data_IF_841433461920
#
_entry.id   IF_841433461920
#
_cell.length_a   1.000
_cell.length_b   1.000
_cell.length_c   1.000
_cell.angle_alpha   90.00
_cell.angle_beta   90.00
_cell.angle_gamma   90.00
#
_symmetry.space_group_name_H-M   'P 1'
#
loop_
_entity.id
_entity.type
_entity.pdbx_description
1 polymer ?
#
# COMPACT_ATOMS: atom_id res chain seq x y z
N UNK A 1 -20.43 -15.82 13.30
CA UNK A 1 -19.80 -15.97 12.64
C UNK A 1 -19.22 -14.33 12.04
N UNK A 2 -19.61 -13.11 11.98
CA UNK A 2 -19.46 -11.75 11.58
C UNK A 2 -18.46 -11.23 12.72
N UNK A 3 -18.04 -11.84 13.98
CA UNK A 3 -17.38 -11.21 15.26
C UNK A 3 -16.18 -11.02 14.73
N UNK A 4 -15.66 -12.33 14.87
CA UNK A 4 -14.36 -12.90 14.07
C UNK A 4 -13.59 -12.37 13.45
N UNK A 5 -14.15 -12.14 12.55
CA UNK A 5 -13.44 -11.40 11.04
C UNK A 5 -12.95 -10.05 11.71
N UNK A 6 -14.33 -9.22 12.03
CA UNK A 6 -13.95 -7.82 12.96
C UNK A 6 -12.41 -7.71 13.94
N UNK A 7 -12.61 -8.21 14.75
CA UNK A 7 -11.23 -8.70 15.59
C UNK A 7 -9.60 -8.78 15.13
N UNK A 8 -9.99 -9.23 13.88
CA UNK A 8 -8.80 -9.63 13.04
C UNK A 8 -8.33 -8.54 11.99
N UNK A 9 -9.35 -7.77 11.79
CA UNK A 9 -9.35 -5.92 11.43
C UNK A 9 -8.84 -5.05 12.36
N UNK A 10 -8.60 -5.53 13.22
CA UNK A 10 -8.14 -4.69 14.38
C UNK A 10 -6.65 -5.02 15.16
N UNK A 11 -6.22 -6.14 14.66
CA UNK A 11 -4.59 -7.16 14.63
C UNK A 11 -3.73 -6.11 14.22
N UNK A 12 -2.56 -5.45 14.91
CA UNK A 12 -1.29 -5.61 13.91
C UNK A 12 -0.79 -6.60 14.02
N UNK A 13 -0.71 -6.82 12.26
CA UNK A 13 -0.27 -8.55 11.67
C UNK A 13 0.91 -8.57 12.08
N UNK A 14 1.20 -9.46 11.71
CA UNK A 14 3.01 -9.97 11.22
C UNK A 14 3.67 -9.23 10.63
N UNK A 15 3.24 -9.65 9.35
CA UNK A 15 3.47 -8.35 8.20
C UNK A 15 3.54 -7.12 8.11
N UNK A 16 3.34 -6.46 9.06
CA UNK A 16 2.59 -4.82 9.24
C UNK A 16 4.15 -4.31 9.59
N UNK A 17 4.55 -4.87 10.96
CA UNK A 17 5.81 -5.02 11.65
C UNK A 17 7.37 -5.57 10.49
N UNK A 18 6.88 -6.67 10.09
CA UNK A 18 7.92 -6.96 8.75
C UNK A 18 8.48 -5.88 7.76
N UNK A 19 7.30 -5.36 7.37
CA UNK A 19 7.39 -4.64 6.16
C UNK A 19 7.83 -2.85 6.56
N UNK A 20 7.08 -2.35 7.90
CA UNK A 20 7.22 -1.22 8.44
C UNK A 20 9.37 -1.52 8.71
N UNK A 21 9.67 -2.35 9.20
CA UNK A 21 10.84 -2.79 9.36
C UNK A 21 11.68 -2.48 8.14
N UNK A 22 11.29 -3.29 6.88
CA UNK A 22 11.78 -3.48 5.48
C UNK A 22 11.56 -1.85 4.68
N UNK A 23 10.19 -0.86 4.56
CA UNK A 23 10.64 0.43 4.38
C UNK A 23 11.34 1.26 4.87
N UNK A 24 11.94 1.36 6.55
CA UNK A 24 12.79 1.93 7.10
C UNK A 24 14.69 1.67 6.33
N UNK A 25 14.78 0.66 6.56
CA UNK A 25 16.04 -0.29 5.98
C UNK A 25 16.40 0.50 4.42
N UNK A 26 15.58 0.21 3.56
CA UNK A 26 14.72 0.56 1.64
C UNK A 26 14.89 2.30 1.92
N UNK A 27 14.14 2.61 2.50
CA UNK A 27 13.57 3.90 1.92
C UNK A 27 15.26 4.92 2.58
N UNK A 28 16.19 4.26 3.43
CA UNK A 28 17.23 5.17 3.91
C UNK A 28 18.13 5.20 2.99
N UNK A 29 18.59 3.66 1.90
CA UNK A 29 19.36 3.20 0.58
C UNK A 29 18.62 4.07 -0.79
N UNK A 30 17.80 4.44 -0.40
CA UNK A 30 16.99 4.85 -1.87
C UNK A 30 17.21 6.68 -1.91
N UNK A 31 17.20 6.83 -3.08
CA UNK A 31 17.75 8.48 -3.47
C UNK A 31 16.15 8.57 -3.95
N UNK A 32 15.08 9.38 -3.81
CA UNK A 32 13.87 9.45 -4.23
C UNK A 32 13.89 10.64 -5.40
N UNK A 33 13.30 10.36 -6.69
CA UNK A 33 13.71 10.88 -8.01
C UNK A 33 12.73 12.10 -7.66
N UNK A 34 11.64 12.16 -6.60
CA UNK A 34 10.61 13.34 -5.88
C UNK A 34 11.01 13.53 -4.89
N UNK A 35 11.53 15.11 -4.71
CA UNK A 35 12.08 15.74 -3.47
C UNK A 35 10.79 15.44 -2.35
N UNK A 36 11.07 15.21 -1.24
CA UNK A 36 10.22 14.54 -0.56
C UNK A 36 8.85 13.58 -0.53
N UNK A 37 8.98 13.31 -0.91
CA UNK A 37 7.86 11.96 -1.63
C UNK A 37 7.32 12.17 -0.39
N UNK A 38 5.56 11.97 -0.72
CA UNK A 38 4.81 11.58 -0.04
C UNK A 38 4.28 10.18 -0.35
N UNK A 39 4.34 8.90 0.25
CA UNK A 39 4.22 7.78 0.34
C UNK A 39 3.01 7.62 0.69
N UNK A 40 2.04 6.33 -0.15
CA UNK A 40 0.49 5.38 0.13
C UNK A 40 0.77 4.51 0.55
N UNK A 41 0.06 4.08 2.03
CA UNK A 41 0.07 2.76 2.22
C UNK A 41 -1.92 2.60 1.88
N UNK A 42 -1.96 1.04 1.49
CA UNK A 42 -3.16 0.79 0.81
C UNK A 42 -3.48 -0.72 2.17
N UNK A 43 -4.94 -0.32 2.62
CA UNK A 43 -5.45 -1.33 3.48
C UNK A 43 -4.28 -1.18 4.76
N UNK A 44 -4.06 0.15 5.29
CA UNK A 44 -3.56 0.42 7.19
C UNK A 44 -3.98 -0.33 7.96
N UNK A 45 -5.75 -0.83 7.91
CA UNK A 45 -5.87 -1.29 9.13
C UNK A 45 -5.95 -0.43 10.00
N UNK A 46 -5.36 -0.33 11.32
CA UNK A 46 -4.86 0.31 12.88
C UNK A 46 -4.07 1.43 12.30
N UNK A 47 -2.87 1.23 11.05
CA UNK A 47 -1.98 2.89 10.79
C UNK A 47 -0.79 2.33 11.23
N UNK A 48 -0.38 0.81 11.91
CA UNK A 48 0.74 0.57 12.33
C UNK A 48 1.88 0.64 11.78
N UNK A 49 1.75 0.37 10.13
CA UNK A 49 3.26 0.44 9.39
C UNK A 49 3.43 1.98 9.04
N UNK A 50 2.48 2.37 8.48
CA UNK A 50 2.52 3.90 8.46
C UNK A 50 3.06 4.77 9.31
N UNK A 51 2.39 4.01 10.57
CA UNK A 51 3.40 5.23 11.85
C UNK A 51 4.12 4.95 11.77
N UNK A 52 4.59 3.34 12.59
CA UNK A 52 5.99 2.99 12.57
C UNK A 52 7.27 4.17 11.55
N UNK A 53 6.96 3.63 10.02
CA UNK A 53 7.60 4.17 8.91
C UNK A 53 7.74 5.81 9.57
N UNK A 54 6.39 6.60 9.09
CA UNK A 54 6.37 7.60 9.47
C UNK A 54 7.39 8.35 10.35
N UNK A 55 7.38 7.92 11.29
CA UNK A 55 8.31 8.27 12.51
C UNK A 55 9.58 7.99 12.58
N UNK A 56 10.13 7.12 12.33
CA UNK A 56 11.65 6.89 11.81
C UNK A 56 12.34 7.38 11.13
N UNK A 57 11.63 7.51 9.30
CA UNK A 57 12.03 8.16 8.01
C UNK A 57 11.97 9.53 8.13
N UNK A 58 10.69 10.19 8.91
CA UNK A 58 10.40 11.61 8.84
C UNK A 58 9.35 11.46 7.55
N UNK A 59 8.93 10.67 6.56
CA UNK A 59 8.40 11.08 5.53
C UNK A 59 6.90 11.20 5.68
N UNK A 60 6.27 11.76 5.14
CA UNK A 60 4.61 11.96 5.02
C UNK A 60 3.89 10.59 4.33
N UNK A 61 3.09 10.25 4.84
CA UNK A 61 2.32 8.95 4.71
C UNK A 61 1.27 9.39 4.82
N UNK A 62 0.24 8.62 3.39
CA UNK A 62 -1.29 8.94 2.73
C UNK A 62 -1.88 7.16 3.49
N UNK A 63 -2.07 7.31 4.27
CA UNK A 63 -2.50 5.80 4.96
C UNK A 63 -4.37 5.56 4.93
N UNK A 64 -4.43 4.51 3.85
CA UNK A 64 -5.41 4.33 3.84
C UNK A 64 -6.01 3.35 4.37
N UNK A 65 -7.48 2.79 3.95
CA UNK A 65 -8.64 1.88 4.70
C UNK A 65 -10.07 2.63 4.25
N UNK A 66 -10.60 1.16 3.38
CA UNK A 66 -11.86 0.92 2.98
C UNK A 66 -13.00 0.95 4.12
N UNK A 67 -12.53 0.22 5.10
CA UNK A 67 -13.93 -0.48 5.96
C UNK A 67 -14.12 0.78 6.91
N UNK A 68 -15.31 1.50 7.26
CA UNK A 68 -15.28 2.55 7.75
C UNK A 68 -15.23 2.29 9.15
N UNK A 69 -15.27 1.37 9.91
CA UNK A 69 -15.21 0.92 11.16
C UNK A 69 -14.02 1.11 11.55
N UNK A 70 -13.11 0.35 10.84
CA UNK A 70 -11.48 -0.01 11.18
C UNK A 70 -11.10 1.45 11.10
N UNK A 71 -11.14 1.96 9.72
CA UNK A 71 -10.68 3.95 9.31
C UNK A 71 -11.35 4.63 10.77
N UNK A 72 -12.04 4.44 11.37
CA UNK A 72 -12.33 5.13 13.02
C UNK A 72 -10.94 4.79 13.46
N UNK A 73 -10.15 3.74 13.49
CA UNK A 73 -9.36 3.58 14.52
C UNK A 73 -8.22 3.62 13.50
N UNK A 74 -8.09 3.87 12.64
CA UNK A 74 -6.55 4.36 12.19
C UNK A 74 -6.82 5.71 11.77
N UNK A 75 -7.80 6.78 11.55
CA UNK A 75 -8.18 7.87 11.87
C UNK A 75 -7.47 8.30 13.46
N UNK A 76 -8.56 7.71 14.01
CA UNK A 76 -7.64 7.95 15.63
C UNK A 76 -6.14 7.92 15.80
N UNK A 77 -5.95 6.87 15.77
CA UNK A 77 -3.92 6.76 15.82
C UNK A 77 -3.10 6.90 14.81
N UNK A 78 -3.67 7.59 13.59
CA UNK A 78 -2.99 8.70 12.71
C UNK A 78 -3.07 10.10 13.29
N UNK A 79 -3.95 10.47 14.38
CA UNK A 79 -4.23 12.04 14.43
C UNK A 79 -3.13 12.64 15.28
N UNK A 80 -2.69 11.79 15.84
CA UNK A 80 -1.56 12.28 16.94
C UNK A 80 -0.32 12.10 16.14
N UNK A 81 -0.04 12.03 15.01
CA UNK A 81 1.28 11.74 14.18
C UNK A 81 1.60 12.64 13.09
N UNK A 82 1.84 13.88 12.92
CA UNK A 82 1.62 15.02 11.98
C UNK A 82 2.01 14.61 11.03
N UNK A 83 2.98 13.54 10.61
CA UNK A 83 3.25 13.27 8.93
C UNK A 83 2.45 11.66 8.60
N UNK A 84 1.28 11.34 9.20
CA UNK A 84 -0.01 10.61 8.62
C UNK A 84 -1.14 11.39 8.80
N UNK A 85 -1.46 10.82 7.38
CA UNK A 85 -3.03 11.60 6.66
C UNK A 85 -3.97 10.35 6.43
N UNK A 86 -4.82 10.39 7.32
CA UNK A 86 -5.59 8.94 7.06
C UNK A 86 -6.57 9.42 5.95
N UNK A 87 -7.05 8.33 5.14
CA UNK A 87 -7.95 8.32 3.97
C UNK A 87 -8.65 7.27 3.95
N UNK A 88 -10.01 7.65 3.55
CA UNK A 88 -10.79 6.49 2.59
C UNK A 88 -10.69 6.25 1.55
N UNK A 89 -10.45 4.71 1.41
CA UNK A 89 -10.11 4.12 -0.20
C UNK A 89 -10.80 2.87 -0.16
N UNK A 90 -11.29 2.69 -0.74
CA UNK A 90 -11.78 1.35 -1.16
C UNK A 90 -11.26 0.97 -2.52
N UNK A 91 -10.68 -0.18 -2.46
CA UNK A 91 -10.10 -0.50 -3.99
C UNK A 91 -10.76 -0.17 -5.37
N UNK A 92 -10.41 0.22 -6.14
CA UNK A 92 -11.20 -0.06 -7.47
C UNK A 92 -12.18 1.24 -7.72
N UNK A 93 -11.80 2.24 -6.43
CA UNK A 93 -13.02 3.32 -6.89
C UNK A 93 -12.01 4.88 -7.12
N UNK A 94 -12.88 5.03 -8.88
CA UNK A 94 -11.60 6.04 -8.92
C UNK A 94 -12.08 7.14 -8.93
N UNK A 95 -13.27 7.59 -7.99
CA UNK A 95 -13.56 8.44 -7.25
C UNK A 95 -12.51 9.26 -6.44
N UNK A 96 -12.44 8.21 -5.36
CA UNK A 96 -11.64 8.37 -4.26
C UNK A 96 -9.93 8.11 -4.43
N UNK A 97 -9.64 7.56 -6.00
CA UNK A 97 -7.84 7.28 -6.03
C UNK A 97 -8.35 9.00 -6.73
N UNK A 98 -8.87 9.14 -7.71
CA UNK A 98 -8.65 10.98 -8.00
C UNK A 98 -8.52 11.96 -6.83
N UNK A 99 -9.42 11.57 -6.18
CA UNK A 99 -9.30 13.08 -4.61
C UNK A 99 -8.07 12.42 -4.21
N UNK A 100 -7.53 11.90 -3.69
CA UNK A 100 -6.52 11.29 -3.20
C UNK A 100 -4.99 11.38 -3.69
N UNK A 101 -5.06 11.79 -5.06
CA UNK A 101 -4.04 12.14 -6.05
C UNK A 101 -4.47 13.47 -5.97
N UNK A 102 -5.17 14.15 -6.63
CA UNK A 102 -5.41 15.51 -6.58
C UNK A 102 -5.12 15.99 -5.01
N UNK A 103 -5.19 15.80 -3.61
CA UNK A 103 -4.57 16.19 -2.57
C UNK A 103 -3.10 15.95 -2.38
N UNK A 104 -2.63 14.48 -2.38
CA UNK A 104 -1.75 14.47 -1.71
C UNK A 104 -0.20 14.60 -3.61
N UNK A 105 -0.92 13.79 -4.07
CA UNK A 105 0.51 13.90 -5.00
C UNK A 105 -0.35 14.13 -6.83
N UNK A 106 -0.07 15.14 -7.06
CA UNK A 106 -0.94 15.39 -8.02
C UNK A 106 -0.09 15.01 -9.41
N UNK A 107 1.45 14.39 -9.37
CA UNK A 107 2.52 13.53 -10.17
C UNK A 107 2.37 11.99 -9.85
N UNK A 108 1.45 11.59 -8.80
CA UNK A 108 1.17 10.27 -8.38
C UNK A 108 2.29 10.08 -7.40
N UNK A 109 1.96 8.87 -6.63
CA UNK A 109 3.23 8.53 -5.91
C UNK A 109 3.57 8.19 -5.98
N UNK A 110 4.99 8.11 -5.50
CA UNK A 110 6.59 7.46 -6.08
C UNK A 110 6.80 6.04 -5.28
N UNK A 111 6.16 5.96 -4.19
CA UNK A 111 6.02 4.56 -3.20
C UNK A 111 4.55 4.27 -2.59
N UNK A 112 4.17 2.68 -3.13
CA UNK A 112 3.16 2.52 -2.75
C UNK A 112 3.23 1.41 -1.84
N UNK A 113 2.64 1.05 -0.90
CA UNK A 113 3.23 -0.04 -0.12
C UNK A 113 1.54 -0.92 0.76
N UNK A 114 1.97 -2.30 1.20
CA UNK A 114 0.69 -2.53 1.72
C UNK A 114 0.87 -3.68 2.62
N UNK A 115 0.49 -4.14 3.89
CA UNK A 115 1.13 -5.45 4.73
C UNK A 115 -0.42 -5.90 4.68
N UNK A 116 -0.40 -7.53 4.56
CA UNK A 116 -1.65 -8.40 4.46
C UNK A 116 -2.56 -7.81 3.30
N UNK A 117 -2.74 -7.14 2.75
CA UNK A 117 -3.57 -6.90 1.63
C UNK A 117 -4.18 -7.92 0.84
N UNK A 118 -3.02 -9.13 0.16
CA UNK A 118 -3.50 -10.12 -0.52
C UNK A 118 -3.65 -11.61 -0.07
N UNK A 119 -4.50 -11.48 0.36
CA UNK A 119 -5.66 -12.20 1.48
C UNK A 119 -6.78 -13.12 0.72
N UNK A 120 -7.67 -12.33 -0.71
CA UNK A 120 -8.56 -12.46 -0.83
C UNK A 120 -8.47 -12.43 -2.37
N UNK A 121 -8.41 -13.65 -3.18
CA UNK A 121 -8.81 -13.91 -4.62
C UNK A 121 -9.46 -13.07 -5.37
N UNK A 122 -10.65 -12.19 -5.21
CA UNK A 122 -11.70 -11.53 -5.69
C UNK A 122 -11.16 -10.35 -5.67
N UNK A 123 -9.81 -9.73 -4.28
CA UNK A 123 -9.96 -8.71 -4.22
C UNK A 123 -8.35 -8.04 -4.82
N UNK A 124 -7.72 -9.49 -5.53
CA UNK A 124 -6.67 -8.36 -5.92
C UNK A 124 -6.53 -7.64 -7.32
N UNK A 125 -7.53 -7.78 -8.45
CA UNK A 125 -7.79 -6.93 -9.65
C UNK A 125 -8.01 -5.66 -9.37
N UNK A 126 -9.01 -5.25 -8.04
CA UNK A 126 -8.95 -3.88 -7.68
C UNK A 126 -7.80 -3.31 -6.61
N UNK A 127 -7.18 -4.19 -6.43
CA UNK A 127 -5.84 -3.56 -5.51
C UNK A 127 -5.22 -3.51 -6.50
N UNK A 128 -4.90 -4.43 -7.58
CA UNK A 128 -4.30 -4.00 -8.42
C UNK A 128 -4.24 -2.59 -9.53
N UNK A 129 -5.49 -2.58 -9.53
CA UNK A 129 -5.98 -1.08 -10.81
C UNK A 129 -5.88 0.18 -9.56
N UNK A 130 -6.04 0.15 -8.44
CA UNK A 130 -5.92 0.84 -7.45
C UNK A 130 -4.27 1.19 -7.38
N UNK A 131 -3.24 0.52 -7.59
CA UNK A 131 -1.81 0.52 -6.91
C UNK A 131 -1.13 1.30 -8.79
N UNK A 132 -2.15 0.97 -9.54
CA UNK A 132 -1.53 1.03 -10.99
C UNK A 132 -1.69 2.48 -11.37
N UNK A 133 -3.31 3.36 -10.90
CA UNK A 133 -4.10 4.59 -10.84
C UNK A 133 -3.19 5.43 -9.87
N UNK A 134 -2.66 5.03 -9.04
CA UNK A 134 -2.03 5.96 -7.38
C UNK A 134 -0.15 5.76 -7.99
N UNK A 135 0.18 5.01 -8.55
CA UNK A 135 1.59 4.74 -8.63
C UNK A 135 2.12 5.44 -10.06
N UNK A 136 2.01 6.54 -10.12
CA UNK A 136 1.80 7.13 -11.64
C UNK A 136 3.82 7.83 -12.25
N UNK A 137 4.58 7.65 -10.62
CA UNK A 137 5.69 7.93 -11.11
C UNK A 137 6.83 7.43 -11.68
N UNK A 138 7.72 8.32 -12.74
CA UNK A 138 8.65 7.07 -13.30
C UNK A 138 9.30 6.08 -12.57
N UNK A 139 9.75 4.97 -12.36
CA UNK A 139 10.47 4.05 -11.51
C UNK A 139 9.93 4.13 -10.69
N UNK A 140 8.18 4.19 -10.16
CA UNK A 140 8.00 3.61 -8.95
C UNK A 140 7.84 2.40 -8.38
N UNK A 141 7.98 2.27 -7.05
CA UNK A 141 8.18 0.98 -6.15
C UNK A 141 6.65 0.97 -5.64
N UNK A 142 6.47 -0.43 -5.80
CA UNK A 142 5.39 -1.18 -4.70
C UNK A 142 6.13 -2.25 -3.83
N UNK A 143 6.20 -2.01 -2.32
CA UNK A 143 6.32 -2.74 -1.24
C UNK A 143 5.08 -3.62 -0.89
N UNK A 144 4.88 -5.07 -0.86
CA UNK A 144 4.13 -5.85 -0.74
C UNK A 144 4.62 -6.77 0.43
N UNK A 145 3.75 -6.56 1.83
CA UNK A 145 4.08 -7.99 2.17
C UNK A 145 2.60 -8.82 2.89
N UNK A 146 2.55 -10.29 3.07
CA UNK A 146 1.59 -11.18 3.40
C UNK A 146 2.35 -12.09 3.55
N UNK A 147 1.51 -12.69 4.62
CA UNK A 147 1.93 -14.42 4.65
C UNK A 147 2.10 -15.31 4.30
N UNK A 148 2.82 -16.23 4.56
CA UNK A 148 3.02 -17.76 3.55
C UNK A 148 1.88 -18.11 3.17
N UNK A 149 0.83 -17.94 4.03
CA UNK A 149 -0.13 -19.03 4.38
C UNK A 149 -0.91 -18.63 2.78
N UNK A 150 -0.94 -17.22 2.10
CA UNK A 150 -1.44 -16.64 1.10
C UNK A 150 -0.32 -16.88 -0.27
N UNK A 151 0.71 -17.56 -0.04
CA UNK A 151 1.80 -17.32 -0.82
C UNK A 151 0.98 -18.06 -2.34
N UNK A 152 0.27 -19.29 -2.18
CA UNK A 152 -1.00 -19.48 -3.81
C UNK A 152 -1.40 -18.10 -4.33
N UNK A 153 -1.35 -16.98 -3.72
CA UNK A 153 -1.85 -15.79 -4.49
C UNK A 153 -1.12 -15.14 -4.73
N UNK A 154 0.08 -15.17 -4.56
CA UNK A 154 1.53 -14.63 -5.37
C UNK A 154 1.24 -14.63 -6.95
N UNK A 155 1.33 -15.39 -7.14
CA UNK A 155 1.15 -16.07 -8.97
C UNK A 155 -0.06 -14.91 -9.41
N UNK A 156 -1.00 -15.12 -9.04
CA UNK A 156 -1.89 -14.51 -9.74
C UNK A 156 -2.17 -12.85 -9.25
N UNK A 157 -1.69 -12.03 -7.92
CA UNK A 157 -1.10 -10.90 -8.13
C UNK A 157 0.05 -10.58 -9.38
N UNK A 158 0.83 -11.41 -9.54
CA UNK A 158 1.88 -10.75 -10.38
C UNK A 158 1.51 -10.86 -11.94
N UNK A 159 0.37 -11.86 -12.38
CA UNK A 159 -0.21 -11.91 -13.55
C UNK A 159 -1.42 -10.71 -13.31
N UNK A 160 -1.84 -10.16 -13.07
CA UNK A 160 -2.61 -8.57 -12.68
C UNK A 160 -1.67 -7.89 -12.77
N UNK A 161 -0.23 -7.76 -11.73
CA UNK A 161 0.49 -6.69 -12.02
C UNK A 161 1.19 -6.22 -13.18
N UNK A 162 1.57 -7.16 -14.35
CA UNK A 162 2.04 -6.89 -15.40
C UNK A 162 1.53 -6.82 -16.51
N UNK A 163 0.21 -6.54 -16.07
CA UNK A 163 -0.67 -6.14 -17.03
C UNK A 163 -0.71 -4.48 -17.01
N UNK A 164 -0.07 -3.89 -16.04
CA UNK A 164 0.12 -2.73 -15.50
C UNK A 164 1.96 -2.51 -15.77
N UNK A 165 2.22 -3.08 -16.45
CA UNK A 165 4.11 -3.03 -16.60
C UNK A 165 4.75 -3.11 -15.04
N UNK A 166 3.97 -3.75 -14.41
CA UNK A 166 5.06 -3.49 -13.02
C UNK A 166 5.70 -5.47 -13.42
N UNK A 167 6.88 -5.21 -12.66
CA UNK A 167 7.29 -6.38 -12.91
C UNK A 167 8.07 -6.64 -10.96
N UNK A 168 8.37 -7.68 -10.81
CA UNK A 168 9.23 -8.42 -9.76
C UNK A 168 10.55 -8.17 -9.53
N UNK A 169 11.14 -7.21 -8.97
CA UNK A 169 12.24 -6.67 -9.02
C UNK A 169 12.72 -7.58 -7.38
N UNK A 170 12.41 -7.90 -7.03
CA UNK A 170 12.46 -8.55 -5.07
C UNK A 170 11.52 -9.29 -4.77
N UNK A 171 12.30 -10.33 -4.36
CA UNK A 171 11.36 -11.43 -3.66
C UNK A 171 11.83 -11.91 -2.45
N UNK A 172 11.32 -11.46 -0.94
CA UNK A 172 11.99 -12.31 0.07
C UNK A 172 11.19 -13.15 1.32
N UNK A 173 11.52 -14.00 1.57
CA UNK A 173 11.03 -14.62 2.44
C UNK A 173 11.62 -14.22 4.16
N UNK A 174 11.00 -13.52 5.23
CA UNK A 174 11.38 -13.00 6.77
C UNK A 174 9.90 -13.56 7.60
N UNK A 175 10.53 -14.60 8.46
CA UNK A 175 9.44 -15.08 9.50
C UNK A 175 8.08 -15.33 9.12
N UNK A 176 8.51 -15.99 8.13
CA UNK A 176 6.85 -16.72 7.38
C UNK A 176 6.02 -15.37 6.65
N UNK A 177 6.87 -14.26 6.29
CA UNK A 177 6.07 -12.80 5.44
C UNK A 177 6.70 -13.14 4.48
N UNK A 178 6.11 -13.55 3.36
CA UNK A 178 6.36 -12.86 2.06
C UNK A 178 6.64 -11.28 1.36
N UNK A 179 7.77 -10.88 1.43
CA UNK A 179 8.06 -9.33 0.86
C UNK A 179 8.26 -9.47 -0.16
N UNK A 180 7.53 -8.50 -1.59
CA UNK A 180 8.02 -8.71 -2.54
C UNK A 180 8.25 -6.60 -2.92
N UNK A 181 9.04 -6.46 -3.94
CA UNK A 181 9.28 -5.18 -4.24
C UNK A 181 8.99 -5.50 -5.86
N UNK A 182 7.99 -4.52 -6.26
CA UNK A 182 7.49 -4.20 -7.96
C UNK A 182 7.99 -2.83 -8.51
N UNK A 183 8.60 -3.05 -8.95
CA UNK A 183 8.83 -1.64 -10.10
C UNK A 183 7.87 -1.75 -11.52
N UNK A 184 7.56 -0.44 -11.39
CA UNK A 184 6.78 -0.17 -12.85
C UNK A 184 7.88 0.20 -14.10
N UNK A 185 8.51 -0.16 -15.33
CA UNK A 185 8.93 0.11 -15.65
C UNK A 185 8.88 1.25 -16.60
N UNK A 186 7.83 1.77 -16.90
CA UNK A 186 7.20 2.52 -18.10
C UNK A 186 6.39 3.55 -17.04
N UNK A 187 5.93 5.17 -17.69
CA UNK A 187 5.41 5.92 -17.25
C UNK A 187 4.06 5.42 -18.34
N UNK A 188 2.86 5.03 -17.62
CA UNK A 188 1.61 4.79 -18.72
C UNK A 188 0.68 6.17 -17.81
N UNK A 189 0.13 6.99 -18.51
CA UNK A 189 -0.95 7.43 -18.44
C UNK A 189 -2.49 6.95 -18.68
N UNK A 190 -2.55 6.18 -17.24
CA UNK A 190 -3.69 5.03 -17.64
C UNK A 190 -5.12 6.64 -17.19
N UNK A 191 -6.34 6.48 -18.32
CA UNK A 191 -7.03 6.69 -18.02
C UNK A 191 -7.82 5.89 -17.11
N UNK A 192 -8.59 7.21 -16.07
CA UNK A 192 -9.83 6.18 -15.03
C UNK A 192 -10.80 5.88 -15.86
N UNK A 193 -11.49 4.53 -15.54
CA UNK A 193 -12.42 4.17 -16.41
C UNK A 193 -13.50 5.39 -15.92
N UNK A 194 -14.42 5.52 -17.38
CA UNK A 194 -15.13 6.61 -17.29
C UNK A 194 -16.09 5.66 -16.56
N UNK A 195 -16.85 6.08 -15.51
CA UNK A 195 -18.61 5.47 -14.83
C UNK A 195 -19.37 5.72 -15.98
#
# INVERSE_FOLDING_TARGET
MRQTLYGAYLRVWPSSGVLAKFLVDRLSSLSPIIKDPTLLELGAGVGFCSIATSLITGYNIVATEGDTRVFTYLERNCQQIERTHPERLQWGDDHAIQELRQKYALKGFQYVFGADVVYQKESIPLLVYTIAHCLVARHGLVFLAFSLQFGQLEGQLLDCMEKYDFHLKERQLRDSVILITLERRGFQNIPLSCS
#
